data_IF_965600871883
#
_entry.id   IF_965600871883
#
_cell.length_a   1.000
_cell.length_b   1.000
_cell.length_c   1.000
_cell.angle_alpha   90.00
_cell.angle_beta   90.00
_cell.angle_gamma   90.00
#
_symmetry.space_group_name_H-M   'P 1'
#
loop_
_entity.id
_entity.type
_entity.pdbx_description
1 polymer ?
#
# COMPACT_ATOMS: atom_id res chain seq x y z
N UNK A 1 -64.57 94.80 -31.51
CA UNK A 1 -65.57 94.62 -30.40
C UNK A 1 -65.84 92.38 -30.66
N UNK A 2 -66.55 92.53 -31.87
CA UNK A 2 -67.96 91.04 -31.71
C UNK A 2 -66.24 90.20 -32.03
N UNK A 3 -65.25 90.48 -32.75
CA UNK A 3 -64.31 89.60 -33.46
C UNK A 3 -63.17 88.76 -32.50
N UNK A 4 -62.50 89.86 -31.22
CA UNK A 4 -62.15 89.41 -29.98
C UNK A 4 -62.92 88.50 -28.74
N UNK A 5 -64.13 88.95 -28.78
CA UNK A 5 -65.22 87.76 -28.37
C UNK A 5 -65.35 86.57 -28.83
N UNK A 6 -65.60 86.36 -29.89
CA UNK A 6 -65.97 85.21 -30.91
C UNK A 6 -64.16 83.98 -30.30
N UNK A 7 -63.32 84.75 -30.91
CA UNK A 7 -61.83 84.27 -30.47
C UNK A 7 -61.84 83.54 -28.73
N UNK A 8 -61.94 84.39 -27.94
CA UNK A 8 -62.28 84.19 -26.50
C UNK A 8 -63.14 83.22 -26.16
N UNK A 9 -64.26 82.42 -26.66
CA UNK A 9 -64.90 81.78 -26.65
C UNK A 9 -64.60 80.33 -27.50
N UNK A 10 -64.03 81.18 -28.57
CA UNK A 10 -62.83 79.48 -29.19
C UNK A 10 -61.80 78.94 -27.87
N UNK A 11 -61.23 79.77 -27.54
CA UNK A 11 -60.03 79.54 -26.39
C UNK A 11 -60.97 78.70 -25.62
N UNK A 12 -61.56 79.01 -25.09
CA UNK A 12 -62.11 78.75 -23.68
C UNK A 12 -62.80 77.21 -23.93
N UNK A 13 -63.30 77.14 -24.89
CA UNK A 13 -63.92 75.92 -25.89
C UNK A 13 -62.61 74.57 -26.41
N UNK A 14 -61.45 75.34 -26.64
CA UNK A 14 -60.59 74.49 -26.97
C UNK A 14 -59.69 73.91 -25.43
N UNK A 15 -59.30 75.04 -24.57
CA UNK A 15 -59.14 74.59 -22.96
C UNK A 15 -59.65 73.76 -22.37
N UNK A 16 -61.54 73.80 -22.27
CA UNK A 16 -61.97 72.66 -22.14
C UNK A 16 -61.91 71.27 -22.44
N UNK A 17 -61.52 71.52 -24.04
CA UNK A 17 -61.64 69.96 -24.60
C UNK A 17 -60.29 70.01 -24.55
N UNK A 18 -59.00 70.62 -23.71
CA UNK A 18 -57.53 70.05 -23.75
C UNK A 18 -57.40 69.45 -22.27
N UNK A 19 -58.31 70.12 -21.30
CA UNK A 19 -58.45 69.37 -20.25
C UNK A 19 -59.02 68.57 -19.68
N UNK A 20 -60.20 67.99 -20.41
CA UNK A 20 -60.30 66.52 -20.60
C UNK A 20 -59.86 65.83 -21.20
N UNK A 21 -59.04 65.91 -22.50
CA UNK A 21 -57.83 65.02 -22.62
C UNK A 21 -57.24 64.88 -21.45
N UNK A 22 -56.45 66.05 -20.60
CA UNK A 22 -55.18 65.57 -19.45
C UNK A 22 -56.09 64.60 -18.87
N UNK A 23 -57.62 64.74 -18.32
CA UNK A 23 -57.90 64.05 -17.34
C UNK A 23 -58.11 62.73 -18.05
N UNK A 24 -58.88 62.38 -19.45
CA UNK A 24 -59.07 61.27 -19.90
C UNK A 24 -56.87 60.60 -19.89
N UNK A 25 -56.38 60.97 -20.40
CA UNK A 25 -55.00 60.32 -20.39
C UNK A 25 -54.30 60.04 -18.62
N UNK A 26 -54.37 60.92 -18.12
CA UNK A 26 -54.18 60.32 -16.57
C UNK A 26 -54.98 58.90 -15.88
N UNK A 27 -56.47 59.15 -16.54
CA UNK A 27 -57.28 58.05 -16.31
C UNK A 27 -56.26 57.03 -16.54
N UNK A 28 -56.17 57.10 -18.25
CA UNK A 28 -55.91 55.45 -18.24
C UNK A 28 -54.38 55.35 -18.00
N UNK A 29 -53.40 56.50 -17.46
CA UNK A 29 -52.44 55.85 -16.59
C UNK A 29 -51.92 55.36 -15.34
N UNK A 30 -53.51 55.82 -14.69
CA UNK A 30 -53.64 55.41 -13.37
C UNK A 30 -54.16 53.87 -13.72
N UNK A 31 -55.30 53.59 -14.91
CA UNK A 31 -55.92 51.88 -15.17
C UNK A 31 -54.76 51.30 -15.33
N UNK A 32 -53.52 51.56 -16.17
CA UNK A 32 -52.21 50.85 -16.81
C UNK A 32 -51.35 50.55 -15.50
N UNK A 33 -51.18 51.88 -14.72
CA UNK A 33 -50.02 51.19 -13.59
C UNK A 33 -51.18 50.38 -12.46
N UNK A 34 -52.74 50.73 -12.36
CA UNK A 34 -53.38 49.41 -11.37
C UNK A 34 -52.83 47.83 -12.51
N UNK A 35 -53.33 48.00 -13.31
CA UNK A 35 -53.11 46.43 -14.49
C UNK A 35 -51.66 46.12 -14.28
N UNK A 36 -50.71 46.80 -14.28
CA UNK A 36 -49.33 46.80 -13.70
C UNK A 36 -48.99 46.01 -12.88
N UNK A 37 -49.66 46.69 -11.41
CA UNK A 37 -49.37 46.37 -9.79
C UNK A 37 -50.41 45.17 -9.42
N UNK A 38 -51.28 44.68 -10.16
CA UNK A 38 -52.23 43.49 -10.46
C UNK A 38 -51.11 42.10 -10.81
N UNK A 39 -50.34 42.12 -12.30
CA UNK A 39 -49.56 41.44 -12.75
C UNK A 39 -48.14 41.38 -11.75
N UNK A 40 -47.59 42.50 -11.19
CA UNK A 40 -46.67 42.63 -10.57
C UNK A 40 -47.02 41.62 -9.34
N UNK A 41 -48.17 41.28 -8.56
CA UNK A 41 -48.58 40.95 -6.88
C UNK A 41 -48.95 39.10 -7.32
N UNK A 42 -49.15 39.35 -8.51
CA UNK A 42 -49.18 37.73 -9.45
C UNK A 42 -47.89 37.00 -9.29
N UNK A 43 -47.24 37.74 -10.07
CA UNK A 43 -45.66 37.63 -10.46
C UNK A 43 -45.09 36.88 -9.16
N UNK A 44 -45.45 37.71 -8.31
CA UNK A 44 -44.74 37.85 -6.35
C UNK A 44 -45.00 36.08 -6.11
N UNK A 45 -46.25 35.90 -6.53
CA UNK A 45 -46.75 34.28 -5.94
C UNK A 45 -46.59 33.82 -6.38
N UNK A 46 -46.40 33.79 -8.08
CA UNK A 46 -45.81 32.64 -8.72
C UNK A 46 -44.38 32.07 -8.10
N UNK A 47 -43.39 33.25 -7.67
CA UNK A 47 -42.09 33.10 -7.48
C UNK A 47 -41.87 32.62 -6.32
N UNK A 48 -43.12 32.87 -5.23
CA UNK A 48 -42.53 32.60 -3.95
C UNK A 48 -43.50 30.80 -3.77
N UNK A 49 -44.18 30.15 -4.49
CA UNK A 49 -44.71 29.08 -5.06
C UNK A 49 -43.35 28.20 -5.15
N UNK A 50 -43.00 28.49 -6.18
CA UNK A 50 -41.41 28.23 -6.89
C UNK A 50 -40.31 27.94 -5.83
N UNK A 51 -40.37 28.73 -5.02
CA UNK A 51 -39.31 28.90 -4.11
C UNK A 51 -39.25 28.11 -3.31
N UNK A 52 -40.65 27.58 -3.21
CA UNK A 52 -41.47 26.58 -2.05
C UNK A 52 -41.32 25.12 -2.61
N UNK A 53 -41.31 25.14 -3.65
CA UNK A 53 -41.51 23.63 -4.74
C UNK A 53 -40.03 23.22 -4.84
N UNK A 54 -39.02 24.36 -5.10
CA UNK A 54 -37.35 23.95 -5.37
C UNK A 54 -37.02 23.34 -3.96
N UNK A 55 -37.03 24.20 -2.41
CA UNK A 55 -36.87 23.84 -1.35
C UNK A 55 -37.01 21.96 -1.03
N UNK A 56 -38.54 21.60 -1.26
CA UNK A 56 -38.70 20.20 -1.16
C UNK A 56 -38.38 19.09 -1.84
N UNK A 57 -38.17 19.78 -3.09
CA UNK A 57 -37.16 19.17 -4.16
C UNK A 57 -35.79 18.10 -3.56
N UNK A 58 -34.83 19.38 -3.20
CA UNK A 58 -33.66 19.65 -2.49
C UNK A 58 -34.27 18.96 -1.28
N UNK A 59 -34.73 18.92 -0.56
CA UNK A 59 -34.91 18.10 0.87
C UNK A 59 -35.17 16.20 0.74
N UNK A 60 -36.21 16.14 -0.78
CA UNK A 60 -36.24 14.57 -1.59
C UNK A 60 -35.01 13.92 -1.91
N UNK A 61 -34.15 15.22 -2.59
CA UNK A 61 -32.93 14.74 -3.04
C UNK A 61 -31.66 13.84 -2.21
N UNK A 62 -31.89 14.46 -0.77
CA UNK A 62 -30.87 13.94 0.14
C UNK A 62 -31.70 13.08 0.72
N UNK A 63 -32.86 13.18 0.75
CA UNK A 63 -33.23 11.63 1.15
C UNK A 63 -33.19 10.56 0.52
N UNK A 64 -33.32 10.65 -1.06
CA UNK A 64 -32.88 9.35 -1.83
C UNK A 64 -31.05 9.07 -1.64
N UNK A 65 -30.41 9.93 -2.09
CA UNK A 65 -29.23 9.99 -1.48
C UNK A 65 -28.47 9.03 -0.40
N UNK A 66 -29.56 9.79 0.80
CA UNK A 66 -29.38 8.75 1.61
C UNK A 66 -30.26 7.17 2.03
N UNK A 67 -31.26 7.10 1.21
CA UNK A 67 -31.40 6.01 1.26
C UNK A 67 -30.72 4.61 0.40
N UNK A 68 -30.43 4.87 -0.81
CA UNK A 68 -29.31 4.29 -1.46
C UNK A 68 -28.31 3.62 -1.31
N UNK A 69 -27.99 4.12 0.29
CA UNK A 69 -26.63 3.58 0.71
C UNK A 69 -27.12 2.68 2.30
N UNK A 70 -28.49 3.10 3.08
CA UNK A 70 -29.22 1.77 3.97
C UNK A 70 -30.26 1.03 3.33
N UNK A 71 -30.02 0.68 1.52
CA UNK A 71 -31.04 -0.33 0.93
C UNK A 71 -30.17 -1.30 0.90
N UNK A 72 -28.39 -1.13 0.67
CA UNK A 72 -27.31 -1.88 0.38
C UNK A 72 -27.09 -2.83 1.56
N UNK A 73 -26.88 -4.50 1.14
CA UNK A 73 -26.63 -5.45 2.27
C UNK A 73 -25.62 -4.98 2.88
N UNK A 74 -25.34 -5.45 4.42
CA UNK A 74 -24.34 -5.00 4.73
C UNK A 74 -22.77 -5.09 4.55
N UNK A 75 -22.60 -6.29 3.84
CA UNK A 75 -21.42 -6.41 3.36
C UNK A 75 -20.91 -5.38 2.15
N UNK A 76 -21.73 -5.13 1.22
CA UNK A 76 -21.93 -4.21 0.07
C UNK A 76 -21.88 -2.43 0.89
N UNK A 77 -22.84 -2.64 1.40
CA UNK A 77 -22.65 -0.89 2.39
C UNK A 77 -20.95 -1.12 3.16
N UNK A 78 -20.67 -2.12 3.76
CA UNK A 78 -19.07 -1.73 4.85
C UNK A 78 -18.10 -1.79 3.90
N UNK A 79 -18.32 -2.46 2.54
CA UNK A 79 -17.01 -2.30 1.61
C UNK A 79 -17.28 -1.15 0.96
N UNK A 80 -17.71 -0.32 0.69
CA UNK A 80 -18.32 1.02 0.13
C UNK A 80 -17.55 1.76 1.15
N UNK A 81 -17.92 1.59 2.58
CA UNK A 81 -17.39 2.44 3.47
C UNK A 81 -15.99 2.34 3.39
N UNK A 82 -15.44 0.90 3.19
CA UNK A 82 -14.18 0.68 3.29
C UNK A 82 -13.43 1.51 2.21
N UNK A 83 -13.83 1.08 0.86
CA UNK A 83 -13.46 2.35 -0.11
C UNK A 83 -13.67 3.60 -0.15
N UNK A 84 -14.48 4.18 0.93
CA UNK A 84 -14.67 5.58 1.03
C UNK A 84 -13.46 6.26 1.95
N UNK A 85 -13.51 5.58 2.95
CA UNK A 85 -12.46 5.88 4.28
C UNK A 85 -10.92 5.47 3.86
N UNK A 86 -10.34 4.48 2.72
CA UNK A 86 -9.29 4.37 1.81
C UNK A 86 -9.13 6.13 0.76
N UNK A 87 -9.78 6.34 -0.11
CA UNK A 87 -9.83 7.38 -0.33
C UNK A 87 -10.09 8.59 0.29
N UNK A 88 -10.30 8.73 1.26
CA UNK A 88 -10.06 9.79 2.07
C UNK A 88 -9.14 9.75 3.04
N UNK A 89 -8.60 9.03 3.38
CA UNK A 89 -7.11 8.68 4.26
C UNK A 89 -6.02 9.40 3.58
N UNK A 90 -5.87 10.52 4.01
CA UNK A 90 -4.63 11.11 3.58
C UNK A 90 -3.49 10.97 3.16
N UNK A 91 -2.88 9.29 3.84
CA UNK A 91 -2.23 8.45 3.35
C UNK A 91 -1.85 7.91 1.80
N UNK A 92 -2.79 8.26 0.93
CA UNK A 92 -3.18 7.68 -0.23
C UNK A 92 -3.64 8.41 -1.11
N UNK A 93 -2.96 9.30 -2.17
CA UNK A 93 -3.47 10.34 -3.44
C UNK A 93 -2.79 9.94 -5.02
N UNK A 94 -3.84 9.95 -5.67
CA UNK A 94 -3.83 9.45 -7.01
C UNK A 94 -3.52 11.26 -7.61
N UNK A 95 -2.20 11.25 -8.05
CA UNK A 95 -1.67 12.46 -8.49
C UNK A 95 -1.66 12.45 -10.61
N UNK A 96 -2.54 12.62 -10.98
CA UNK A 96 -3.03 13.30 -12.43
C UNK A 96 -2.56 14.56 -12.45
N UNK A 97 -0.63 14.52 -13.11
CA UNK A 97 -0.77 16.42 -13.53
C UNK A 97 -0.79 16.42 -14.91
N UNK A 98 -1.52 16.89 -15.33
CA UNK A 98 -1.54 17.30 -16.45
C UNK A 98 -0.71 18.62 -17.37
N UNK A 99 -0.29 19.14 -15.68
CA UNK A 99 0.39 20.57 -16.02
C UNK A 99 2.11 20.33 -16.76
N UNK A 100 3.07 19.70 -16.62
CA UNK A 100 4.59 18.83 -16.96
C UNK A 100 4.73 18.37 -17.64
N UNK A 101 3.98 17.33 -17.64
CA UNK A 101 4.54 16.33 -17.95
C UNK A 101 4.74 14.77 -17.38
N UNK A 102 4.64 15.05 -15.96
CA UNK A 102 5.07 13.87 -15.56
C UNK A 102 4.08 13.04 -15.52
N UNK A 103 4.61 11.60 -15.22
CA UNK A 103 4.02 9.96 -15.19
C UNK A 103 2.98 10.39 -13.84
N UNK A 104 1.58 9.85 -14.15
CA UNK A 104 0.80 9.51 -13.65
C UNK A 104 1.25 8.99 -12.52
N UNK A 105 0.90 9.01 -11.05
CA UNK A 105 1.83 8.45 -9.72
C UNK A 105 0.66 8.31 -8.66
N UNK A 106 0.77 6.72 -8.11
CA UNK A 106 0.06 6.93 -6.94
C UNK A 106 1.13 6.99 -6.04
N UNK A 107 0.90 8.06 -5.01
CA UNK A 107 2.02 8.62 -3.97
C UNK A 107 1.25 8.17 -2.69
N UNK A 108 1.84 8.03 -1.62
CA UNK A 108 1.92 7.31 -0.79
C UNK A 108 2.41 8.44 0.51
N UNK A 109 1.53 9.04 1.61
CA UNK A 109 1.90 9.87 2.36
C UNK A 109 2.58 9.14 3.72
N UNK A 110 3.52 9.24 4.75
CA UNK A 110 3.77 8.95 6.00
C UNK A 110 3.14 9.72 6.89
N UNK A 111 3.12 8.92 8.27
CA UNK A 111 2.36 9.52 9.45
C UNK A 111 1.74 11.11 9.85
N UNK A 112 2.90 11.54 9.34
CA UNK A 112 3.31 12.69 9.64
C UNK A 112 2.73 13.72 8.17
N UNK A 113 2.36 13.25 7.22
CA UNK A 113 1.46 13.51 6.32
C UNK A 113 2.73 14.19 5.36
N UNK A 114 3.82 14.00 5.09
CA UNK A 114 4.58 14.43 3.74
C UNK A 114 4.47 12.77 3.21
N UNK A 115 5.15 13.26 1.85
CA UNK A 115 5.59 12.16 0.62
C UNK A 115 6.51 10.83 1.35
N UNK A 116 5.91 10.22 1.73
CA UNK A 116 6.64 8.93 2.00
C UNK A 116 7.27 7.75 1.11
N UNK A 117 6.34 8.10 0.31
CA UNK A 117 6.70 7.22 -1.24
C UNK A 117 5.87 7.42 -2.64
N UNK A 118 6.35 6.50 -3.80
CA UNK A 118 5.65 6.99 -5.26
C UNK A 118 5.58 5.69 -5.98
N UNK A 119 4.35 5.16 -6.22
CA UNK A 119 4.05 4.10 -8.02
C UNK A 119 3.90 4.94 -8.41
N UNK A 120 5.34 4.28 -9.94
CA UNK A 120 5.14 5.92 -10.96
C UNK A 120 5.58 4.64 -12.33
N UNK A 121 5.09 5.17 -13.25
CA UNK A 121 5.86 4.83 -14.75
C UNK A 121 7.10 5.37 -14.91
N UNK A 122 8.22 4.21 -15.89
CA UNK A 122 9.77 5.35 -15.59
C UNK A 122 9.85 4.77 -17.17
N UNK A 123 10.58 5.84 -17.64
CA UNK A 123 10.65 5.18 -19.35
C UNK A 123 12.35 5.09 -19.21
N UNK A 124 13.19 4.38 -20.32
CA UNK A 124 14.61 4.07 -19.83
C UNK A 124 14.57 4.29 -21.01
N UNK A 125 15.00 5.15 -22.04
CA UNK A 125 15.25 4.66 -23.58
C UNK A 125 14.17 4.30 -24.03
N UNK A 126 13.89 3.07 -24.76
CA UNK A 126 12.53 2.65 -25.83
C UNK A 126 11.82 1.62 -24.63
N UNK A 127 12.63 1.50 -23.38
CA UNK A 127 12.02 0.33 -22.85
C UNK A 127 10.73 1.47 -21.22
N UNK A 128 9.75 0.80 -21.34
CA UNK A 128 8.99 0.98 -20.16
C UNK A 128 8.62 0.00 -18.96
N UNK A 129 8.49 0.59 -17.96
CA UNK A 129 8.59 0.08 -16.59
C UNK A 129 7.30 0.31 -14.75
N UNK A 130 7.12 -0.12 -14.03
CA UNK A 130 7.20 0.16 -13.00
C UNK A 130 7.65 0.65 -12.02
N UNK A 131 8.21 1.90 -11.20
CA UNK A 131 8.56 1.61 -10.09
C UNK A 131 7.91 2.20 -9.02
N UNK A 132 8.48 1.64 -8.09
CA UNK A 132 8.28 1.80 -6.87
C UNK A 132 9.09 2.69 -5.81
N UNK A 133 9.09 3.84 -5.47
CA UNK A 133 10.03 5.03 -4.61
C UNK A 133 9.58 4.82 -2.93
N UNK A 134 10.58 4.92 -2.57
CA UNK A 134 10.66 5.32 -0.99
C UNK A 134 12.01 6.39 -0.32
N UNK A 135 11.27 7.07 0.58
CA UNK A 135 12.22 7.30 0.95
C UNK A 135 13.52 6.83 1.26
N UNK A 136 14.54 7.69 1.20
CA UNK A 136 16.43 7.22 2.00
C UNK A 136 16.25 7.98 3.11
N UNK A 137 17.74 7.38 3.58
CA UNK A 137 17.74 7.94 4.93
C UNK A 137 18.18 9.68 4.77
N UNK A 138 18.09 10.49 3.44
CA UNK A 138 18.56 12.00 3.59
C UNK A 138 16.81 12.31 3.16
N UNK A 139 15.83 11.55 3.28
CA UNK A 139 14.48 12.10 2.38
C UNK A 139 13.91 12.09 1.70
N UNK A 140 14.91 11.89 0.71
CA UNK A 140 14.93 11.73 -1.13
C UNK A 140 14.03 10.85 -1.31
N UNK A 141 13.13 11.11 -2.48
CA UNK A 141 12.40 9.53 -2.87
C UNK A 141 13.68 8.74 -3.98
N UNK A 142 13.76 7.85 -3.61
CA UNK A 142 14.62 6.96 -4.26
C UNK A 142 13.73 5.69 -5.15
N UNK A 143 13.86 5.09 -5.94
CA UNK A 143 13.16 4.33 -6.65
C UNK A 143 13.78 2.72 -5.92
N UNK A 144 13.09 2.02 -5.28
CA UNK A 144 13.65 0.51 -4.52
C UNK A 144 13.18 -0.65 -5.82
N UNK A 145 12.31 -0.28 -6.09
CA UNK A 145 11.89 -1.22 -6.87
C UNK A 145 11.76 -1.01 -8.48
N UNK A 146 12.18 -1.61 -9.48
CA UNK A 146 11.77 -1.83 -10.77
C UNK A 146 11.70 -2.70 -11.77
N UNK A 147 10.10 -2.68 -12.28
CA UNK A 147 9.89 -4.18 -13.41
C UNK A 147 9.66 -3.30 -14.81
N UNK A 148 10.48 -3.55 -15.52
CA UNK A 148 10.08 -3.35 -16.71
C UNK A 148 9.77 -4.11 -17.38
N UNK A 149 9.52 -3.90 -19.31
CA UNK A 149 8.13 -4.41 -19.94
C UNK A 149 9.30 -5.59 -20.97
N UNK A 150 10.31 -5.34 -20.78
CA UNK A 150 11.57 -6.45 -20.71
C UNK A 150 11.52 -7.81 -20.25
N UNK A 151 10.88 -7.55 -19.21
CA UNK A 151 11.16 -8.48 -18.05
C UNK A 151 12.10 -8.20 -16.67
N UNK A 152 12.96 -7.39 -16.67
CA UNK A 152 13.85 -7.18 -15.90
C UNK A 152 13.33 -6.42 -14.81
N UNK A 153 13.76 -7.59 -13.25
CA UNK A 153 13.09 -6.53 -11.91
C UNK A 153 14.83 -6.41 -11.34
N UNK A 154 14.39 -5.26 -11.14
CA UNK A 154 16.02 -4.40 -10.05
C UNK A 154 15.34 -4.26 -8.73
N UNK A 155 15.91 -4.34 -7.73
CA UNK A 155 15.67 -4.44 -6.62
C UNK A 155 17.01 -3.67 -6.08
N UNK A 156 17.10 -2.43 -5.35
CA UNK A 156 17.83 -1.16 -4.88
C UNK A 156 18.99 -0.82 -5.77
N UNK A 157 18.72 -0.67 -7.04
CA UNK A 157 19.73 -0.66 -8.04
C UNK A 157 20.16 -1.97 -8.71
N UNK A 158 20.42 -2.71 -8.19
CA UNK A 158 21.04 -4.34 -8.47
C UNK A 158 19.62 -4.94 -9.42
N UNK A 159 20.31 -5.49 -10.58
CA UNK A 159 19.56 -6.24 -11.02
C UNK A 159 18.95 -7.88 -10.23
N UNK A 160 17.63 -8.13 -10.23
CA UNK A 160 17.51 -9.16 -9.49
C UNK A 160 16.71 -10.42 -10.45
N UNK A 161 16.30 -9.76 -11.31
CA UNK A 161 15.90 -11.07 -12.76
C UNK A 161 16.25 -10.71 -13.56
N UNK A 162 16.57 -11.31 -14.39
CA UNK A 162 16.98 -10.35 -15.62
C UNK A 162 15.47 -11.04 -17.23
N UNK A 163 15.25 -10.03 -17.89
CA UNK A 163 13.97 -11.34 -18.80
C UNK A 163 14.23 -12.45 -19.22
N UNK A 164 15.67 -12.75 -19.38
CA UNK A 164 15.82 -14.10 -19.87
C UNK A 164 15.67 -15.15 -18.96
N UNK A 165 15.55 -15.23 -17.60
CA UNK A 165 15.36 -15.87 -16.33
C UNK A 165 13.80 -16.77 -16.80
N UNK A 166 13.94 -17.74 -16.70
CA UNK A 166 12.52 -18.76 -16.60
C UNK A 166 11.74 -18.75 -15.35
N UNK A 167 12.18 -18.19 -14.24
CA UNK A 167 11.30 -18.09 -13.07
C UNK A 167 12.18 -17.27 -12.62
N UNK A 168 11.51 -16.35 -11.60
CA UNK A 168 11.76 -15.49 -10.32
C UNK A 168 12.55 -16.98 -9.05
N UNK A 169 11.90 -17.81 -8.84
CA UNK A 169 12.37 -18.94 -7.86
C UNK A 169 13.27 -19.37 -8.51
N UNK A 170 13.89 -19.24 -10.11
CA UNK A 170 15.19 -20.16 -10.37
C UNK A 170 16.31 -19.13 -10.04
N UNK A 171 15.98 -17.42 -10.15
CA UNK A 171 17.19 -16.78 -9.98
C UNK A 171 16.87 -16.39 -8.79
N UNK A 172 16.36 -16.68 -7.34
CA UNK A 172 16.20 -16.81 -6.13
C UNK A 172 16.95 -18.19 -5.67
N UNK A 173 16.86 -19.26 -6.50
CA UNK A 173 17.75 -20.15 -5.84
C UNK A 173 19.19 -19.95 -6.37
N UNK A 174 19.45 -19.49 -7.75
CA UNK A 174 20.72 -19.26 -8.32
C UNK A 174 21.32 -17.94 -7.52
N UNK A 175 20.92 -17.16 -6.49
CA UNK A 175 21.70 -16.02 -5.89
C UNK A 175 22.00 -17.05 -4.28
N UNK A 176 20.77 -17.31 -3.93
CA UNK A 176 21.03 -18.39 -3.04
C UNK A 176 21.54 -19.54 -2.30
N UNK A 177 22.01 -20.12 -3.46
CA UNK A 177 22.91 -21.46 -3.26
C UNK A 177 24.21 -20.88 -2.42
N UNK A 178 24.94 -19.99 -3.82
CA UNK A 178 26.50 -19.63 -3.39
C UNK A 178 25.80 -19.91 -1.92
N UNK A 179 25.42 -18.70 -1.35
CA UNK A 179 25.40 -18.66 0.09
C UNK A 179 25.31 -19.81 1.19
N UNK A 180 24.22 -20.63 0.79
CA UNK A 180 23.61 -22.24 1.36
C UNK A 180 25.26 -22.31 1.11
N UNK A 181 25.89 -22.70 0.50
CA UNK A 181 26.87 -23.33 -0.22
C UNK A 181 27.90 -23.27 1.05
N UNK A 182 28.35 -21.75 0.79
CA UNK A 182 29.24 -20.87 1.50
C UNK A 182 28.95 -21.22 3.43
N UNK A 183 27.36 -21.57 3.49
CA UNK A 183 27.56 -21.57 5.50
C UNK A 183 27.71 -23.36 5.11
N UNK A 184 27.62 -24.04 4.45
CA UNK A 184 27.83 -25.02 4.57
C UNK A 184 29.41 -25.90 4.00
N UNK A 185 30.46 -24.75 3.42
CA UNK A 185 31.44 -24.99 3.30
C UNK A 185 31.95 -25.23 4.91
N UNK A 186 33.00 -26.19 5.21
CA UNK A 186 33.77 -26.91 6.07
C UNK A 186 32.97 -27.38 7.14
N UNK A 187 31.57 -27.32 7.02
CA UNK A 187 31.00 -27.93 7.88
C UNK A 187 30.81 -29.52 7.22
N UNK A 188 30.91 -30.55 8.06
CA UNK A 188 31.24 -32.27 7.99
C UNK A 188 29.51 -32.70 8.97
N UNK A 189 29.54 -33.91 8.88
CA UNK A 189 28.19 -34.61 9.72
C UNK A 189 29.30 -34.51 11.20
N UNK A 190 28.16 -34.05 11.96
CA UNK A 190 28.48 -34.15 13.53
C UNK A 190 28.18 -35.66 14.21
N UNK A 191 29.17 -36.43 15.05
CA UNK A 191 29.23 -37.69 15.31
C UNK A 191 29.30 -37.51 17.05
N UNK A 192 28.58 -38.20 17.18
CA UNK A 192 29.08 -38.42 18.85
C UNK A 192 29.70 -39.62 19.22
N UNK A 193 30.82 -39.70 20.43
CA UNK A 193 31.64 -40.73 20.67
C UNK A 193 31.91 -40.37 21.98
N UNK A 194 32.52 -41.44 22.51
CA UNK A 194 33.48 -41.53 24.20
C UNK A 194 34.53 -41.46 23.85
N UNK A 195 35.57 -40.55 24.11
CA UNK A 195 37.13 -40.30 24.27
C UNK A 195 37.40 -41.63 25.03
N UNK A 196 38.92 -42.01 24.95
CA UNK A 196 39.79 -41.89 25.42
C UNK A 196 40.98 -41.13 26.68
N UNK A 197 40.72 -39.96 25.95
CA UNK A 197 41.08 -38.15 26.43
C UNK A 197 40.21 -37.39 27.18
N UNK A 198 40.78 -36.67 28.14
CA UNK A 198 39.40 -35.71 28.33
C UNK A 198 39.71 -34.65 27.13
N UNK A 199 39.08 -33.89 26.67
CA UNK A 199 39.22 -32.87 25.89
C UNK A 199 37.71 -31.78 26.00
N UNK A 200 37.88 -30.65 25.49
CA UNK A 200 36.91 -29.49 26.15
C UNK A 200 36.51 -28.79 24.52
N UNK A 201 35.60 -28.13 24.29
CA UNK A 201 34.67 -27.41 23.30
C UNK A 201 35.60 -27.05 22.60
N UNK A 202 35.67 -27.20 20.98
CA UNK A 202 36.79 -26.23 20.44
C UNK A 202 38.35 -27.26 20.58
N UNK A 203 38.46 -28.01 20.89
CA UNK A 203 39.21 -29.18 20.74
C UNK A 203 39.86 -29.22 19.48
N UNK A 204 40.85 -29.84 19.29
CA UNK A 204 41.01 -30.59 17.79
C UNK A 204 41.58 -32.16 18.64
N UNK A 205 41.49 -33.35 18.34
CA UNK A 205 41.87 -34.15 18.73
C UNK A 205 42.48 -35.33 17.71
N UNK A 206 42.74 -35.80 17.78
CA UNK A 206 43.22 -37.30 16.83
C UNK A 206 42.01 -38.65 16.52
N UNK A 207 41.74 -38.60 15.50
CA UNK A 207 40.90 -40.33 15.66
C UNK A 207 41.04 -41.25 16.28
N UNK A 208 42.38 -41.86 16.66
CA UNK A 208 42.96 -42.57 17.04
C UNK A 208 42.42 -42.12 18.92
N UNK A 209 41.75 -41.20 19.52
CA UNK A 209 41.51 -40.85 20.74
C UNK A 209 40.57 -41.32 20.81
N UNK A 210 39.47 -41.22 19.95
CA UNK A 210 38.08 -42.03 19.87
C UNK A 210 38.17 -43.35 20.36
N UNK A 211 37.13 -43.66 21.74
CA UNK A 211 37.05 -45.27 21.82
C UNK A 211 36.47 -45.96 21.34
N UNK A 212 34.87 -45.39 21.15
CA UNK A 212 34.42 -45.97 20.47
C UNK A 212 32.95 -44.34 19.85
N UNK A 213 32.33 -44.81 18.65
CA UNK A 213 31.24 -44.13 18.14
C UNK A 213 29.82 -44.12 18.79
N UNK A 214 29.41 -43.30 19.69
CA UNK A 214 28.48 -43.52 20.56
C UNK A 214 27.36 -42.29 20.14
N UNK A 215 25.78 -42.78 20.26
CA UNK A 215 24.85 -41.57 20.72
C UNK A 215 24.07 -42.07 21.56
N UNK A 216 23.62 -40.84 22.35
CA UNK A 216 23.21 -40.51 23.39
C UNK A 216 21.55 -41.36 22.68
N UNK A 217 21.25 -41.86 24.15
CA UNK A 217 19.71 -42.83 24.01
C UNK A 217 18.94 -42.42 25.37
N UNK A 218 17.96 -42.58 25.53
CA UNK A 218 17.33 -42.38 26.90
C UNK A 218 16.86 -43.66 27.08
N UNK A 219 16.76 -43.93 28.40
CA UNK A 219 16.66 -45.36 29.04
C UNK A 219 15.18 -45.34 29.57
N UNK A 220 14.68 -46.89 29.92
CA UNK A 220 13.54 -46.50 30.46
C UNK A 220 13.04 -45.58 31.55
N UNK A 221 13.95 -45.24 32.32
CA UNK A 221 13.80 -44.20 33.34
C UNK A 221 14.13 -43.07 33.24
N UNK A 222 14.43 -42.52 31.93
CA UNK A 222 14.67 -41.36 31.15
C UNK A 222 15.78 -40.72 31.46
N UNK A 223 17.07 -41.56 31.95
CA UNK A 223 18.87 -41.22 31.98
C UNK A 223 18.94 -41.29 30.34
N UNK A 224 19.53 -40.58 30.45
CA UNK A 224 20.51 -40.59 29.12
C UNK A 224 22.01 -42.19 29.45
N UNK A 225 21.76 -42.72 28.19
CA UNK A 225 22.58 -43.93 28.21
C UNK A 225 23.50 -43.90 26.64
N UNK A 226 24.77 -44.75 26.63
CA UNK A 226 24.71 -45.17 25.26
C UNK A 226 24.02 -46.02 24.49
N UNK A 227 23.60 -45.69 23.39
CA UNK A 227 22.72 -46.39 22.56
C UNK A 227 23.48 -48.59 22.28
N UNK A 228 23.18 -49.21 22.96
CA UNK A 228 23.99 -50.15 23.08
C UNK A 228 23.57 -50.83 22.23
N UNK A 229 24.36 -50.99 20.71
CA UNK A 229 24.62 -52.09 20.36
C UNK A 229 26.12 -52.32 19.98
N UNK A 230 26.94 -53.47 20.77
CA UNK A 230 27.88 -54.36 20.72
C UNK A 230 29.46 -53.25 20.44
N UNK A 231 30.11 -53.51 21.28
CA UNK A 231 31.92 -53.02 21.18
C UNK A 231 32.24 -53.30 19.59
N UNK A 232 31.72 -54.27 18.99
CA UNK A 232 32.63 -54.22 17.72
C UNK A 232 31.60 -53.26 16.36
N UNK A 233 30.37 -53.01 16.82
CA UNK A 233 29.41 -52.71 15.83
C UNK A 233 30.20 -50.97 15.92
N UNK A 234 30.52 -50.48 16.87
CA UNK A 234 30.56 -48.95 17.07
C UNK A 234 32.40 -48.75 17.38
N UNK A 235 33.06 -49.94 16.99
CA UNK A 235 34.17 -49.29 16.66
C UNK A 235 34.89 -48.33 15.79
N UNK A 236 35.63 -47.65 15.77
CA UNK A 236 36.39 -46.53 15.02
C UNK A 236 37.09 -47.13 13.78
N UNK A 237 36.45 -47.10 12.84
CA UNK A 237 37.10 -47.71 11.50
C UNK A 237 38.30 -47.02 11.23
N UNK A 238 39.84 -47.71 10.86
CA UNK A 238 40.95 -47.20 10.10
C UNK A 238 40.92 -45.59 9.82
N UNK A 239 39.99 -45.43 8.98
CA UNK A 239 39.99 -44.12 8.39
C UNK A 239 39.75 -42.99 9.28
N UNK A 240 38.45 -43.50 9.87
CA UNK A 240 38.31 -42.23 11.17
C UNK A 240 39.32 -42.31 11.99
N UNK A 241 39.68 -43.36 12.26
CA UNK A 241 40.82 -43.08 13.20
C UNK A 241 42.45 -41.98 12.65
N UNK A 242 42.18 -42.16 11.69
CA UNK A 242 43.62 -41.53 10.91
C UNK A 242 43.16 -39.68 10.83
N UNK A 243 41.52 -39.37 10.75
CA UNK A 243 41.36 -38.11 10.77
C UNK A 243 41.56 -37.36 12.03
N UNK A 244 41.27 -36.43 11.82
CA UNK A 244 40.78 -34.82 12.82
C UNK A 244 39.61 -34.73 13.48
N UNK A 245 39.32 -34.30 14.21
CA UNK A 245 37.92 -34.15 14.86
C UNK A 245 38.11 -33.13 15.51
N UNK A 246 36.92 -32.03 15.47
CA UNK A 246 36.97 -30.77 16.10
C UNK A 246 35.76 -31.47 17.33
N UNK A 247 35.82 -31.16 18.47
CA UNK A 247 35.27 -30.60 19.88
C UNK A 247 33.94 -30.17 19.34
N UNK A 248 32.69 -30.20 18.92
CA UNK A 248 31.55 -29.61 18.94
C UNK A 248 30.60 -29.55 20.21
N UNK A 249 30.65 -30.00 21.01
CA UNK A 249 29.66 -30.01 22.36
C UNK A 249 29.92 -31.40 23.35
N UNK A 250 29.44 -31.36 24.26
CA UNK A 250 29.80 -32.30 25.27
C UNK A 250 28.29 -32.18 25.49
N UNK A 251 27.50 -34.04 26.11
CA UNK A 251 26.55 -34.54 26.82
C UNK A 251 26.71 -35.17 28.01
N UNK A 252 26.97 -34.53 29.06
CA UNK A 252 27.01 -35.71 30.36
C UNK A 252 25.73 -36.03 31.42
N UNK A 253 26.12 -37.22 31.26
CA UNK A 253 25.03 -38.22 32.07
C UNK A 253 26.01 -38.77 33.56
N UNK A 254 25.09 -39.50 34.60
CA UNK A 254 25.37 -39.73 36.01
C UNK A 254 26.73 -40.80 35.21
N UNK A 255 26.38 -41.77 34.33
CA UNK A 255 26.57 -42.79 33.91
C UNK A 255 28.07 -42.99 32.64
N UNK A 256 28.30 -41.58 31.99
CA UNK A 256 28.92 -41.19 30.44
C UNK A 256 29.17 -39.95 30.45
N UNK A 257 30.45 -39.22 30.12
CA UNK A 257 30.19 -38.36 28.89
C UNK A 257 30.28 -38.77 27.31
N UNK A 258 30.02 -38.04 26.62
CA UNK A 258 29.85 -38.21 25.43
C UNK A 258 29.88 -36.83 24.87
N UNK A 259 31.36 -37.00 24.00
CA UNK A 259 31.32 -35.64 22.62
C UNK A 259 30.91 -35.71 21.30
N UNK A 260 30.71 -34.39 21.09
CA UNK A 260 30.16 -34.48 19.88
C UNK A 260 31.32 -33.83 18.50
N UNK A 261 31.70 -34.82 17.95
CA UNK A 261 32.68 -34.55 16.78
C UNK A 261 32.59 -33.92 15.75
N UNK A 262 32.86 -33.25 15.01
CA UNK A 262 33.01 -32.63 13.44
C UNK A 262 33.97 -32.95 12.56
N UNK A 263 33.87 -33.56 11.70
CA UNK A 263 35.62 -33.67 11.06
C UNK A 263 36.02 -32.30 10.80
N UNK A 264 37.51 -32.66 10.72
CA UNK A 264 38.36 -30.77 10.42
C UNK A 264 38.73 -31.46 8.88
N UNK A 265 38.29 -30.86 7.87
CA UNK A 265 38.59 -30.66 6.89
C UNK A 265 39.63 -29.67 6.55
N UNK A 266 40.67 -29.66 6.71
CA UNK A 266 42.13 -29.18 5.72
C UNK A 266 41.73 -29.03 4.35
N UNK A 267 41.28 -27.39 3.61
CA UNK A 267 41.51 -27.14 2.85
C UNK A 267 42.56 -27.18 1.65
N UNK A 268 43.75 -27.19 2.30
CA UNK A 268 44.88 -27.24 1.82
C UNK A 268 45.96 -28.26 1.32
N UNK A 269 44.94 -29.50 0.99
CA UNK A 269 45.59 -30.39 0.22
C UNK A 269 45.33 -30.48 -1.66
#
# INVERSE_FOLDING_TARGET
MKNRIQELEKIESKNAQLQKRIDDLEQIDLSEMAVLTQKMNSVDGIVNDLATQTKDVGRKLEQIASSKVEGLDPQTRKYLQDIQTQLTSDTLTLQHDDTRGYDSSIRFKDKDGALGGSIKRVVKGDITGLSIATKNKSGSLVDRVKFYDDKDAYIHGQCFIRGTDTSIFDEIARQLTPRFLGLLQGRTMVRSANLRVRASIGDIISGSDIEYWAYPSENSSGYISVSATQEHTMAVSAENARKRWRIMGKTDSYYITLYWLQEVINFDD
#
